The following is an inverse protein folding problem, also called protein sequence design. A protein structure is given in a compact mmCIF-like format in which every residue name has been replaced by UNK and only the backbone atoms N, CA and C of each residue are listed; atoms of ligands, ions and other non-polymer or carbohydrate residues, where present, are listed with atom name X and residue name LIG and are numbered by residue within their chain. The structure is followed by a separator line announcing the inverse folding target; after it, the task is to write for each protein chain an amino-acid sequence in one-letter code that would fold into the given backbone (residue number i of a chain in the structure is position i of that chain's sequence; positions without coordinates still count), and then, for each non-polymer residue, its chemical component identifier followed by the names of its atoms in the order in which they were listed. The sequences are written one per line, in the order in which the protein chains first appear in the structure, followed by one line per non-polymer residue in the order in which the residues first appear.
data_IF_034233724449
#
_entry.id   IF_034233724449
#
_cell.length_a   1.000
_cell.length_b   1.000
_cell.length_c   1.000
_cell.angle_alpha   90.00
_cell.angle_beta   90.00
_cell.angle_gamma   90.00
#
_symmetry.space_group_name_H-M   'P 1'
#
loop_
_entity.id
_entity.type
_entity.pdbx_description
1 polymer ?
#
# COMPACT_ATOMS: atom_id res chain seq x y z
N UNK A 1 12.50 -38.41 0.05
CA UNK A 1 12.19 -37.09 0.98
C UNK A 1 11.52 -36.03 0.59
N UNK A 2 10.68 -36.15 1.98
CA UNK A 2 9.56 -34.57 2.13
C UNK A 2 10.48 -33.15 1.46
N UNK A 3 10.33 -32.61 1.15
CA UNK A 3 11.03 -31.27 0.75
C UNK A 3 10.51 -30.23 2.65
N UNK A 4 10.92 -30.24 3.15
CA UNK A 4 11.63 -29.22 4.50
C UNK A 4 10.41 -27.80 4.51
N UNK A 5 10.56 -27.22 2.86
CA UNK A 5 9.75 -26.34 2.87
C UNK A 5 9.00 -26.08 1.62
N UNK A 6 8.20 -25.37 1.61
CA UNK A 6 7.17 -24.74 0.59
C UNK A 6 7.22 -24.61 -0.60
N UNK A 7 8.16 -23.49 -0.66
CA UNK A 7 9.12 -22.91 -1.82
C UNK A 7 9.76 -23.84 -2.22
N UNK A 8 10.61 -24.87 -1.78
CA UNK A 8 11.31 -25.44 -2.35
C UNK A 8 10.59 -26.95 -3.10
N UNK A 9 9.16 -27.10 -2.13
CA UNK A 9 8.11 -28.06 -3.60
C UNK A 9 7.83 -27.27 -4.07
N UNK A 10 7.81 -26.01 -4.22
CA UNK A 10 7.04 -25.72 -5.18
C UNK A 10 8.01 -25.02 -6.55
N UNK A 11 9.58 -24.89 -6.04
CA UNK A 11 10.44 -24.82 -7.20
C UNK A 11 10.79 -26.21 -7.82
N UNK A 12 10.45 -27.29 -7.07
CA UNK A 12 11.06 -28.73 -7.73
C UNK A 12 9.76 -29.01 -8.76
N UNK A 13 8.72 -28.79 -7.95
CA UNK A 13 7.40 -29.36 -8.53
C UNK A 13 6.30 -27.96 -9.11
N UNK A 14 6.72 -27.52 -9.57
CA UNK A 14 5.86 -26.66 -10.50
C UNK A 14 4.56 -27.18 -11.31
N UNK A 15 3.61 -26.94 -11.38
CA UNK A 15 2.31 -26.99 -11.89
C UNK A 15 2.01 -28.45 -11.39
N UNK A 16 2.11 -29.07 -10.24
CA UNK A 16 2.17 -30.42 -10.00
C UNK A 16 1.08 -30.38 -8.47
N UNK A 17 0.69 -31.46 -8.31
CA UNK A 17 0.09 -31.22 -6.52
C UNK A 17 0.74 -31.33 -5.68
N UNK A 18 0.66 -30.42 -4.89
CA UNK A 18 1.42 -30.35 -3.39
C UNK A 18 0.84 -30.82 -2.24
N UNK A 19 1.03 -31.61 -1.29
CA UNK A 19 0.78 -31.82 -0.26
C UNK A 19 1.29 -31.77 1.23
N UNK A 20 0.87 -30.71 1.74
CA UNK A 20 1.57 -29.98 3.02
C UNK A 20 0.91 -30.89 4.66
N UNK A 21 1.53 -31.03 5.19
CA UNK A 21 1.37 -31.42 6.74
C UNK A 21 0.94 -30.36 7.49
N UNK A 22 0.12 -30.71 8.73
CA UNK A 22 -0.38 -29.96 9.70
C UNK A 22 0.58 -29.11 10.50
N UNK A 23 1.65 -28.79 9.59
CA UNK A 23 3.13 -27.80 10.77
C UNK A 23 2.86 -26.16 10.23
N UNK A 24 3.79 -25.74 11.34
CA UNK A 24 4.08 -24.41 11.20
C UNK A 24 5.35 -24.19 10.27
N UNK A 25 5.43 -23.25 9.33
CA UNK A 25 5.97 -22.93 8.01
C UNK A 25 6.62 -21.43 8.40
N UNK A 26 7.42 -21.36 9.08
CA UNK A 26 7.98 -20.07 8.97
C UNK A 26 8.60 -19.27 7.40
N UNK A 27 7.65 -19.36 6.84
CA UNK A 27 8.43 -19.08 5.30
C UNK A 27 7.61 -17.77 4.50
N UNK A 28 7.60 -16.96 3.19
CA UNK A 28 6.65 -17.01 2.10
C UNK A 28 6.73 -18.15 1.23
N UNK A 29 5.22 -17.77 0.73
CA UNK A 29 5.07 -18.52 -0.43
C UNK A 29 4.30 -18.02 -1.66
N UNK A 30 5.37 -17.96 -2.44
CA UNK A 30 5.50 -17.40 -3.54
C UNK A 30 5.29 -18.41 -4.58
N UNK A 31 3.92 -18.02 -5.59
CA UNK A 31 3.58 -18.44 -6.62
C UNK A 31 3.95 -18.10 -7.97
N UNK A 32 4.11 -18.21 -8.73
CA UNK A 32 4.40 -17.66 -10.18
C UNK A 32 4.36 -18.63 -11.65
N UNK A 33 3.36 -19.33 -10.83
CA UNK A 33 2.85 -20.59 -11.94
C UNK A 33 1.64 -21.79 -11.30
N UNK A 34 0.85 -22.11 -12.16
CA UNK A 34 -0.29 -23.11 -11.67
C UNK A 34 -0.17 -24.27 -10.85
N UNK A 35 -0.72 -24.26 -9.94
CA UNK A 35 -0.27 -25.17 -8.57
C UNK A 35 -2.09 -25.56 -8.32
N UNK A 36 -1.28 -26.92 -7.13
CA UNK A 36 -2.63 -27.31 -6.62
C UNK A 36 -1.72 -27.34 -5.21
N UNK A 37 -2.21 -26.45 -4.41
CA UNK A 37 -1.65 -27.29 -3.02
C UNK A 37 -2.78 -27.54 -2.05
N UNK A 38 -3.07 -28.52 -1.39
CA UNK A 38 -3.79 -29.10 -0.02
C UNK A 38 -2.65 -29.25 0.84
N UNK A 39 -3.64 -28.57 1.98
CA UNK A 39 -3.05 -28.92 3.79
C UNK A 39 -4.10 -29.59 4.77
N UNK A 40 -3.82 -29.63 5.31
CA UNK A 40 -4.70 -30.75 6.29
C UNK A 40 -4.40 -32.07 7.26
N UNK A 41 -3.41 -32.53 6.20
CA UNK A 41 -2.87 -33.42 6.39
C UNK A 41 -1.95 -33.87 7.25
N UNK A 42 -2.39 -34.82 8.61
CA UNK A 42 -1.11 -35.33 9.36
C UNK A 42 0.09 -35.55 8.91
N UNK A 43 0.99 -35.01 9.60
CA UNK A 43 2.44 -35.02 9.73
C UNK A 43 2.96 -36.58 9.61
N UNK A 44 2.48 -37.58 10.43
CA UNK A 44 2.69 -39.09 10.82
C UNK A 44 2.40 -39.79 10.09
N UNK A 45 1.29 -40.03 9.04
CA UNK A 45 0.75 -40.42 8.08
C UNK A 45 0.06 -39.84 7.20
N UNK A 46 0.13 -39.16 6.57
CA UNK A 46 -0.49 -38.09 5.65
C UNK A 46 -2.12 -38.43 5.40
N UNK A 47 -2.51 -38.88 6.68
CA UNK A 47 -4.05 -38.41 6.35
C UNK A 47 -4.81 -37.46 6.47
N UNK A 48 -6.38 -37.20 6.58
CA UNK A 48 -6.69 -35.77 6.31
C UNK A 48 -7.28 -35.73 7.32
N UNK A 49 -6.98 -34.61 7.57
CA UNK A 49 -7.52 -34.22 9.42
C UNK A 49 -8.37 -33.13 9.05
N UNK A 50 -9.55 -33.18 9.16
CA UNK A 50 -11.00 -32.25 8.88
C UNK A 50 -11.23 -31.03 10.20
N UNK A 51 -10.79 -30.09 9.61
CA UNK A 51 -10.85 -28.33 10.46
C UNK A 51 -9.26 -28.14 11.01
N UNK A 52 -8.40 -29.11 10.70
CA UNK A 52 -6.47 -28.77 10.61
C UNK A 52 -6.67 -28.39 9.27
N UNK A 53 -5.39 -27.75 9.79
CA UNK A 53 -4.76 -26.35 8.53
C UNK A 53 -2.95 -26.51 9.00
N UNK A 54 -2.49 -26.49 7.61
CA UNK A 54 -0.98 -26.45 7.81
C UNK A 54 -1.06 -24.76 7.72
N UNK A 55 0.06 -24.11 8.55
CA UNK A 55 -0.21 -22.84 8.75
C UNK A 55 1.23 -22.29 8.11
N UNK A 56 0.76 -21.23 7.63
CA UNK A 56 2.23 -20.47 6.96
C UNK A 56 2.52 -19.14 7.62
N UNK A 57 2.62 -19.25 8.34
CA UNK A 57 3.55 -17.83 9.34
C UNK A 57 4.45 -17.00 9.14
N UNK A 58 4.67 -16.31 8.47
CA UNK A 58 5.59 -15.51 7.96
C UNK A 58 5.70 -14.74 9.24
N UNK A 59 7.08 -14.70 9.78
CA UNK A 59 7.97 -13.59 11.22
C UNK A 59 8.38 -12.44 10.53
N UNK A 60 9.00 -12.88 9.68
CA UNK A 60 9.67 -11.56 8.88
C UNK A 60 8.65 -10.45 8.05
N UNK A 61 9.29 -9.03 7.66
CA UNK A 61 8.53 -8.78 7.30
C UNK A 61 7.85 -9.17 5.55
N UNK A 62 6.45 -8.54 5.23
CA UNK A 62 6.09 -9.17 4.09
C UNK A 62 4.93 -9.98 3.93
N UNK A 63 4.13 -10.38 2.97
CA UNK A 63 2.75 -11.02 3.37
C UNK A 63 3.49 -12.79 3.26
N UNK A 64 2.77 -13.25 3.90
CA UNK A 64 3.09 -15.19 3.74
C UNK A 64 2.32 -15.50 2.57
N UNK A 65 1.80 -15.13 1.77
CA UNK A 65 1.04 -15.69 0.33
C UNK A 65 1.65 -14.17 -0.49
N UNK A 66 2.02 -14.72 -1.76
CA UNK A 66 2.03 -14.31 -2.54
C UNK A 66 1.75 -14.65 -4.59
N UNK A 67 0.52 -14.54 -4.71
CA UNK A 67 0.66 -14.68 -6.57
C UNK A 67 0.92 -13.78 -7.23
N UNK A 68 1.55 -14.24 -7.93
CA UNK A 68 2.00 -12.83 -9.23
C UNK A 68 2.11 -13.24 -10.60
N UNK A 69 1.03 -12.78 -11.58
CA UNK A 69 1.34 -12.74 -12.75
C UNK A 69 0.95 -14.86 -13.54
N UNK A 70 0.21 -15.00 -12.85
CA UNK A 70 0.19 -16.10 -13.14
C UNK A 70 -1.25 -16.54 -13.87
N UNK A 71 -1.34 -17.24 -15.01
CA UNK A 71 -2.66 -17.26 -15.78
C UNK A 71 -2.81 -18.84 -15.40
N UNK A 72 -2.11 -19.47 -15.43
CA UNK A 72 -2.63 -21.23 -15.28
C UNK A 72 -3.71 -21.39 -13.72
N UNK A 73 -4.25 -21.97 -13.81
CA UNK A 73 -4.91 -23.05 -12.31
C UNK A 73 -4.32 -22.74 -10.97
N UNK A 74 -4.29 -21.88 -10.23
CA UNK A 74 -4.02 -21.94 -8.66
C UNK A 74 -5.02 -22.39 -8.15
N UNK A 75 -4.55 -23.51 -6.87
CA UNK A 75 -5.99 -24.30 -6.19
C UNK A 75 -4.87 -24.21 -4.75
N UNK A 76 -5.56 -23.50 -3.54
CA UNK A 76 -5.75 -23.86 -2.37
C UNK A 76 -6.18 -23.92 -1.46
N UNK A 77 -6.14 -25.06 -0.42
CA UNK A 77 -7.13 -25.69 0.02
C UNK A 77 -6.50 -25.97 2.11
N UNK A 78 -7.09 -25.85 2.87
CA UNK A 78 -7.21 -26.14 4.32
C UNK A 78 -5.51 -25.24 4.30
N UNK A 79 -5.10 -24.45 4.34
CA UNK A 79 -3.88 -23.59 4.53
C UNK A 79 -4.49 -22.55 5.24
N UNK A 80 -3.27 -21.67 6.04
CA UNK A 80 -3.92 -20.65 6.76
C UNK A 80 -2.39 -19.87 6.85
N UNK A 81 -2.87 -19.00 6.42
CA UNK A 81 -1.82 -17.89 5.76
C UNK A 81 -1.73 -16.53 6.94
N UNK A 82 -0.34 -16.69 7.95
CA UNK A 82 -0.60 -15.57 8.67
C UNK A 82 0.68 -14.56 8.50
N UNK A 83 0.58 -13.58 8.95
CA UNK A 83 1.76 -12.17 8.64
C UNK A 83 2.18 -11.49 10.07
N UNK A 84 3.49 -10.99 10.41
CA UNK A 84 3.73 -10.47 11.75
C UNK A 84 2.73 -8.88 11.59
N UNK A 85 3.14 -8.42 12.41
CA UNK A 85 2.17 -6.78 12.75
C UNK A 85 3.77 -6.07 12.23
N UNK A 86 3.34 -5.04 11.54
CA UNK A 86 4.22 -3.84 11.45
C UNK A 86 5.43 -3.60 12.55
N UNK A 87 6.47 -3.04 12.14
CA UNK A 87 6.90 -3.02 12.78
C UNK A 87 7.90 -1.35 12.68
N UNK A 88 7.63 -0.67 11.73
CA UNK A 88 7.93 0.44 11.54
C UNK A 88 6.24 1.84 11.49
N UNK A 89 6.97 2.78 12.01
CA UNK A 89 5.80 3.89 11.64
C UNK A 89 5.22 4.28 10.62
N UNK A 90 3.64 3.51 10.30
CA UNK A 90 3.24 3.77 8.88
C UNK A 90 2.87 2.73 8.78
N UNK A 91 4.01 1.42 8.48
CA UNK A 91 3.94 0.30 7.92
C UNK A 91 2.53 -0.43 8.20
N UNK A 92 2.02 -1.19 7.14
CA UNK A 92 1.01 -2.31 7.03
C UNK A 92 1.42 -3.83 7.12
N UNK A 93 0.51 -4.73 7.36
CA UNK A 93 0.41 -5.96 7.75
C UNK A 93 -0.20 -6.09 6.64
N UNK A 94 0.19 -7.18 5.63
CA UNK A 94 -0.56 -7.90 4.22
C UNK A 94 -0.07 -9.35 4.57
N UNK A 95 -0.98 -10.22 4.88
CA UNK A 95 -1.15 -11.34 4.58
C UNK A 95 -0.94 -12.17 3.41
N UNK A 96 -1.48 -11.93 2.59
CA UNK A 96 -1.87 -12.36 1.17
C UNK A 96 -1.79 -11.47 0.37
N UNK A 97 -1.23 -11.52 -0.89
CA UNK A 97 -0.81 -10.66 -2.37
C UNK A 97 -1.70 -11.35 -3.54
N UNK A 98 -2.33 -11.51 -4.02
CA UNK A 98 -3.17 -11.90 -5.61
C UNK A 98 -2.85 -10.34 -6.84
N UNK A 99 -1.73 -10.77 -7.28
CA UNK A 99 -2.02 -9.45 -8.25
C UNK A 99 -1.67 -10.67 -9.60
N UNK A 100 -2.37 -9.75 -10.84
CA UNK A 100 -2.02 -9.57 -12.50
C UNK A 100 -2.04 -11.99 -12.52
N UNK A 101 -3.58 -11.88 -11.87
CA UNK A 101 -3.71 -13.68 -11.88
C UNK A 101 -4.81 -14.13 -12.03
N UNK A 102 -5.34 -14.90 -12.59
CA UNK A 102 -7.20 -14.71 -13.45
C UNK A 102 -7.67 -15.86 -12.82
N UNK A 103 -7.01 -17.33 -12.38
CA UNK A 103 -7.34 -18.16 -11.91
C UNK A 103 -7.02 -18.73 -10.36
N UNK A 104 -7.26 -18.17 -9.65
CA UNK A 104 -6.80 -18.29 -8.29
C UNK A 104 -7.96 -18.96 -7.08
N UNK A 105 -7.98 -19.99 -6.82
CA UNK A 105 -9.11 -20.20 -6.32
C UNK A 105 -8.41 -20.70 -4.87
N UNK A 106 -9.14 -20.13 -3.70
CA UNK A 106 -8.76 -20.69 -2.43
C UNK A 106 -10.33 -21.57 -1.35
N UNK A 107 -10.24 -22.26 -0.87
CA UNK A 107 -11.00 -23.15 -0.31
C UNK A 107 -10.22 -23.66 1.16
N UNK A 108 -11.55 -23.29 1.76
CA UNK A 108 -10.98 -23.46 3.57
C UNK A 108 -10.19 -23.16 3.85
N UNK A 109 -9.32 -21.64 3.15
CA UNK A 109 -8.03 -21.06 3.47
C UNK A 109 -8.24 -19.91 4.93
N UNK A 110 -7.53 -19.63 6.01
CA UNK A 110 -7.53 -18.77 6.72
C UNK A 110 -6.35 -17.64 5.75
N UNK A 111 -6.85 -16.59 6.28
CA UNK A 111 -5.85 -15.13 5.59
C UNK A 111 -6.19 -14.52 7.48
N UNK A 112 -5.02 -14.65 7.77
CA UNK A 112 -4.58 -13.36 9.03
C UNK A 112 -3.65 -12.09 8.79
N UNK A 113 -3.76 -11.00 8.76
CA UNK A 113 -2.74 -9.91 8.52
C UNK A 113 -2.62 -9.58 9.99
N UNK A 114 -1.20 -9.76 10.30
CA UNK A 114 -0.93 -8.34 12.16
C UNK A 114 -2.18 -7.28 11.86
N UNK A 115 -1.35 -6.29 12.54
CA UNK A 115 -1.55 -5.30 13.25
C UNK A 115 -0.67 -4.37 12.42
N UNK A 116 -1.08 -3.25 12.02
CA UNK A 116 -0.55 -1.88 11.13
C UNK A 116 -0.15 -1.41 12.11
N UNK A 117 0.94 0.05 11.83
CA UNK A 117 1.66 1.14 13.08
C UNK A 117 1.17 2.03 12.39
N UNK A 118 0.39 3.00 13.49
CA UNK A 118 0.71 4.17 13.12
C UNK A 118 1.47 5.09 12.49
N UNK A 119 1.21 6.06 11.86
CA UNK A 119 2.19 7.06 10.87
C UNK A 119 3.10 7.98 12.18
N UNK A 120 3.82 8.24 11.44
CA UNK A 120 4.30 9.03 12.73
C UNK A 120 3.92 10.40 12.55
N UNK A 121 3.84 11.32 13.68
CA UNK A 121 3.52 12.49 14.09
C UNK A 121 3.72 13.58 12.64
N UNK A 122 3.41 14.30 11.79
CA UNK A 122 3.94 15.35 10.85
C UNK A 122 4.52 16.54 12.21
N UNK A 123 5.77 16.65 11.11
CA UNK A 123 6.73 17.48 11.89
C UNK A 123 6.02 18.63 11.60
N UNK A 124 5.21 20.22 11.89
CA UNK A 124 4.83 21.31 12.39
C UNK A 124 6.26 21.78 12.26
N UNK A 125 6.93 22.42 10.75
CA UNK A 125 8.34 24.04 11.22
C UNK A 125 7.54 25.23 11.65
N UNK A 126 7.88 25.37 12.45
CA UNK A 126 7.07 27.24 13.09
C UNK A 126 6.94 27.68 11.74
N UNK A 127 5.95 28.47 11.55
CA UNK A 127 6.15 29.75 10.32
C UNK A 127 6.62 30.56 11.43
N UNK A 128 7.46 31.17 10.42
CA UNK A 128 8.23 32.40 10.45
C UNK A 128 7.89 33.16 9.61
N UNK A 129 7.02 34.15 9.97
CA UNK A 129 6.54 35.42 9.31
C UNK A 129 7.77 36.46 8.43
N UNK A 130 7.90 36.58 6.82
CA UNK A 130 8.33 37.26 6.59
C UNK A 130 8.55 39.03 6.92
N UNK A 131 9.67 39.64 7.41
CA UNK A 131 10.10 40.57 8.26
C UNK A 131 8.70 41.63 7.06
N UNK A 132 8.56 43.04 7.85
CA UNK A 132 7.54 44.11 7.24
C UNK A 132 8.73 44.69 5.98
N UNK A 133 9.58 44.69 5.87
CA UNK A 133 10.80 45.09 5.20
C UNK A 133 10.50 44.41 3.63
N UNK A 134 10.54 42.63 4.01
CA UNK A 134 10.56 41.84 2.69
C UNK A 134 8.60 41.90 2.24
N UNK A 135 8.18 42.31 2.95
CA UNK A 135 6.49 42.82 2.51
C UNK A 135 6.30 43.57 2.20
N UNK A 136 6.98 44.74 1.83
CA UNK A 136 6.84 46.09 1.64
C UNK A 136 7.13 45.65 -0.02
N UNK A 137 6.45 47.01 -0.99
CA UNK A 137 6.69 46.66 -1.91
C UNK A 137 7.95 47.73 -2.77
N UNK A 138 8.44 47.69 -4.02
CA UNK A 138 8.66 48.22 -4.45
C UNK A 138 8.70 50.12 -4.24
N UNK A 139 9.60 50.92 -4.27
CA UNK A 139 9.11 52.30 -4.00
C UNK A 139 9.18 53.03 -5.36
N UNK A 140 7.99 53.76 -5.18
CA UNK A 140 7.33 54.52 -6.67
C UNK A 140 8.54 55.34 -6.90
N UNK A 141 9.03 55.47 -8.24
CA UNK A 141 9.43 56.71 -9.11
C UNK A 141 8.78 57.35 -9.83
N UNK A 142 8.74 58.62 -9.24
CA UNK A 142 8.20 59.81 -10.27
C UNK A 142 6.54 59.38 -9.94
N UNK A 143 5.67 59.70 -10.94
CA UNK A 143 4.20 59.73 -11.34
C UNK A 143 3.85 58.18 -11.25
N UNK A 144 4.59 57.01 -11.32
CA UNK A 144 4.71 55.52 -11.51
C UNK A 144 4.86 55.14 -10.50
N UNK A 145 3.83 53.92 -10.19
CA UNK A 145 4.06 53.07 -9.35
C UNK A 145 5.09 52.34 -9.36
N UNK A 146 6.13 51.80 -7.79
CA UNK A 146 6.76 50.91 -7.71
C UNK A 146 6.74 49.63 -8.50
N UNK A 147 7.98 48.94 -9.43
CA UNK A 147 7.66 47.80 -10.04
C UNK A 147 7.03 46.49 -8.80
N UNK A 148 6.50 45.89 -9.82
CA UNK A 148 6.11 44.34 -9.26
C UNK A 148 7.09 44.05 -7.89
N UNK A 149 6.56 43.44 -6.77
CA UNK A 149 7.64 42.52 -6.32
C UNK A 149 7.62 41.40 -6.03
N UNK A 150 7.90 40.35 -6.16
CA UNK A 150 7.79 39.06 -6.09
C UNK A 150 7.58 38.68 -4.68
N UNK A 151 6.69 38.18 -3.85
CA UNK A 151 6.76 37.85 -2.51
C UNK A 151 6.89 36.11 -2.43
N UNK A 152 7.86 36.02 -1.99
CA UNK A 152 8.30 34.33 -1.52
C UNK A 152 7.21 33.77 -0.61
N UNK A 153 6.39 33.21 -0.51
CA UNK A 153 5.33 32.21 0.14
C UNK A 153 6.64 31.46 0.72
N UNK A 154 6.74 31.29 2.58
CA UNK A 154 7.19 29.73 2.61
C UNK A 154 6.46 28.83 2.24
N UNK A 155 6.28 28.01 1.11
CA UNK A 155 5.65 27.68 0.32
C UNK A 155 5.64 25.92 1.54
N UNK A 156 4.17 25.01 1.21
CA UNK A 156 4.45 24.08 1.73
C UNK A 156 4.52 23.29 -0.32
N UNK A 157 4.63 24.02 -0.98
CA UNK A 157 4.90 23.56 -2.53
C UNK A 157 5.59 24.34 -3.21
N UNK A 158 6.31 24.34 -4.34
CA UNK A 158 7.48 24.88 -5.05
C UNK A 158 6.30 25.87 -6.15
N UNK A 159 5.57 26.83 -5.66
CA UNK A 159 4.70 27.36 -6.52
C UNK A 159 4.91 28.62 -6.53
N UNK A 160 5.59 29.62 -6.92
CA UNK A 160 5.66 30.95 -6.48
C UNK A 160 4.46 31.37 -6.74
N UNK A 161 3.78 32.69 -5.92
CA UNK A 161 2.86 32.98 -6.28
C UNK A 161 3.06 34.80 -6.64
N UNK A 162 2.90 34.72 -7.46
CA UNK A 162 3.33 36.62 -8.71
C UNK A 162 1.98 37.34 -7.72
N UNK A 163 2.03 38.27 -7.12
CA UNK A 163 1.52 39.28 -6.21
C UNK A 163 1.13 40.02 -8.14
N UNK A 164 0.51 40.17 -8.53
CA UNK A 164 -0.23 41.15 -9.12
C UNK A 164 -0.75 42.10 -8.76
N UNK A 165 -0.23 43.74 -8.70
CA UNK A 165 -0.58 44.70 -8.38
C UNK A 165 -1.29 45.77 -9.37
N UNK A 166 -2.41 45.07 -9.48
CA UNK A 166 -3.54 46.01 -10.10
C UNK A 166 -4.84 46.65 -9.15
N UNK A 167 -4.42 47.89 -8.56
CA UNK A 167 -5.51 48.63 -7.77
C UNK A 167 -5.32 48.77 -6.15
N UNK A 168 -6.25 49.69 -6.03
CA UNK A 168 -5.58 50.40 -4.32
C UNK A 168 -6.05 49.61 -3.25
N UNK A 169 -6.26 48.29 -3.20
CA UNK A 169 -6.46 47.41 -2.54
C UNK A 169 -5.21 46.50 -2.45
N UNK A 170 -4.12 46.22 -1.69
CA UNK A 170 -3.18 45.59 -1.07
C UNK A 170 -4.41 44.52 -0.33
N UNK A 171 -3.87 42.98 -1.44
CA UNK A 171 -3.78 41.90 -0.93
C UNK A 171 -3.08 41.08 -1.64
N UNK A 172 -2.00 40.92 -0.49
CA UNK A 172 -0.80 39.99 -0.38
C UNK A 172 -2.05 38.35 -0.20
N UNK A 173 -1.44 37.09 -1.19
CA UNK A 173 -1.74 35.86 -0.75
C UNK A 173 -3.03 35.58 -0.75
N UNK A 174 -3.91 35.32 -1.61
CA UNK A 174 -5.20 34.66 -1.55
C UNK A 174 -4.79 33.21 -2.32
N UNK A 175 -4.46 32.33 -1.44
CA UNK A 175 -4.66 30.69 -1.76
C UNK A 175 -6.14 30.56 -2.07
N UNK A 176 -5.86 30.12 -3.60
CA UNK A 176 -6.99 29.65 -4.32
C UNK A 176 -7.05 28.33 -4.29
N UNK A 177 -7.96 28.19 -2.92
CA UNK A 177 -7.97 26.67 -3.00
C UNK A 177 -9.06 26.16 -4.14
N UNK A 178 -8.71 25.33 -4.98
CA UNK A 178 -9.21 24.50 -6.15
C UNK A 178 -10.13 23.77 -5.41
N UNK A 179 -11.14 23.85 -5.36
CA UNK A 179 -12.00 22.80 -5.17
C UNK A 179 -12.25 22.04 -6.21
N UNK A 180 -12.18 20.53 -5.73
CA UNK A 180 -12.18 19.86 -6.88
C UNK A 180 -13.03 19.62 -6.88
N UNK A 181 -14.49 19.71 -7.74
CA UNK A 181 -15.73 19.62 -7.73
C UNK A 181 -15.52 17.84 -8.19
N UNK A 182 -16.28 17.28 -7.26
CA UNK A 182 -16.70 15.67 -7.17
C UNK A 182 -17.82 15.95 -8.60
N UNK A 183 -17.15 15.23 -10.17
CA UNK A 183 -18.35 14.75 -10.89
C UNK A 183 -18.82 13.51 -10.31
N UNK A 184 -20.18 13.97 -9.59
CA UNK A 184 -20.98 12.75 -9.40
C UNK A 184 -21.26 12.20 -10.79
N UNK A 185 -21.00 11.07 -11.20
CA UNK A 185 -21.72 10.40 -12.83
C UNK A 185 -22.61 9.62 -11.91
N UNK A 186 -23.74 10.12 -11.90
CA UNK A 186 -24.85 9.50 -12.07
C UNK A 186 -25.28 8.26 -13.28
N UNK A 187 -25.29 7.46 -12.54
CA UNK A 187 -25.39 6.19 -13.69
C UNK A 187 -26.75 6.06 -13.84
N UNK A 188 -27.39 6.08 -15.03
CA UNK A 188 -28.82 5.70 -14.92
C UNK A 188 -28.87 4.36 -16.02
N UNK A 189 -29.44 3.73 -14.81
CA UNK A 189 -30.26 2.18 -14.90
C UNK A 189 -31.35 2.66 -15.74
N UNK A 190 -31.32 2.07 -17.13
CA UNK A 190 -32.37 1.85 -18.04
C UNK A 190 -32.91 0.35 -17.94
N UNK A 191 -34.08 0.05 -17.29
CA UNK A 191 -34.71 -1.26 -18.28
C UNK A 191 -34.24 -2.43 -18.13
#
# INVERSE_FOLDING_TARGET
SPYKTIGEALLQKSGKLIVICNTTYDEQVKITAGVKLYGGLSCADWSYEAGKRAVVKRTAKGSALEVESVTAAVLIEDIEFASADGAAAGESSVAAIVNASSDVKLRRVKVAAGKGVAGANGALAPYTYPTQVALNGNGASGLAGGAPKACACPSRSSTAAVCRTTGPRRRCCTATARTRSRSTRRSRWLG
#
